data_IF_709325668180
#
_entry.id   IF_709325668180
#
_cell.length_a   1.000
_cell.length_b   1.000
_cell.length_c   1.000
_cell.angle_alpha   90.00
_cell.angle_beta   90.00
_cell.angle_gamma   90.00
#
_symmetry.space_group_name_H-M   'P 1'
#
loop_
_entity.id
_entity.type
_entity.pdbx_description
1 polymer ?
#
# COMPACT_ATOMS: atom_id res chain seq x y z
N UNK A 1 -11.63 4.70 -12.96
CA UNK A 1 -10.47 5.55 -13.66
C UNK A 1 -9.54 5.14 -13.36
N UNK A 2 -8.03 5.05 -13.85
CA UNK A 2 -6.79 4.59 -13.40
C UNK A 2 -6.71 4.86 -11.79
N UNK A 3 -6.86 6.07 -11.29
CA UNK A 3 -6.85 7.04 -10.22
C UNK A 3 -7.90 6.38 -9.43
N UNK A 4 -8.44 6.12 -9.59
CA UNK A 4 -9.57 5.18 -8.66
C UNK A 4 -9.45 3.71 -8.30
N UNK A 5 -8.74 3.59 -9.35
CA UNK A 5 -8.44 1.58 -8.58
C UNK A 5 -6.85 1.59 -8.09
N UNK A 6 -5.80 2.83 -8.30
CA UNK A 6 -4.69 3.06 -7.40
C UNK A 6 -5.13 3.77 -5.98
N UNK A 7 -6.36 4.25 -6.00
CA UNK A 7 -6.45 4.55 -4.76
C UNK A 7 -7.16 3.76 -3.64
N UNK A 8 -8.23 2.94 -4.51
CA UNK A 8 -8.65 1.85 -3.89
C UNK A 8 -8.01 0.55 -3.47
N UNK A 9 -6.68 0.17 -4.18
CA UNK A 9 -5.87 -0.65 -4.07
C UNK A 9 -4.50 0.01 -3.12
N UNK A 10 -4.18 1.43 -2.31
CA UNK A 10 -3.86 1.99 -1.17
C UNK A 10 -4.86 1.70 -0.09
N UNK A 11 -5.83 1.52 -0.63
CA UNK A 11 -6.69 1.84 0.83
C UNK A 11 -6.99 0.43 1.39
N UNK A 12 -6.64 -0.78 0.18
CA UNK A 12 -6.92 -2.34 0.83
C UNK A 12 -5.15 -2.14 1.46
N UNK A 13 -3.93 -1.85 1.02
CA UNK A 13 -2.82 -2.19 1.77
C UNK A 13 -2.76 -1.73 3.01
N UNK A 14 -3.50 -0.35 3.60
CA UNK A 14 -3.40 0.09 4.57
C UNK A 14 -4.00 -0.39 5.41
N UNK A 15 -5.30 -0.83 4.73
CA UNK A 15 -6.04 -1.49 5.98
C UNK A 15 -5.93 -3.03 6.40
N UNK A 16 -4.79 -3.76 5.47
CA UNK A 16 -4.65 -5.36 5.96
C UNK A 16 -3.31 -5.47 6.86
N UNK A 17 -2.16 -4.03 6.68
CA UNK A 17 -1.19 -3.60 7.46
C UNK A 17 -0.97 -2.85 8.19
N UNK A 18 -2.35 -2.13 8.49
CA UNK A 18 -2.67 -1.31 9.75
C UNK A 18 -1.52 -0.21 9.92
N UNK A 19 -0.98 -0.07 11.37
CA UNK A 19 0.33 0.38 11.40
C UNK A 19 1.89 0.54 11.07
N UNK A 20 1.88 -0.42 10.26
CA UNK A 20 3.20 -1.01 9.52
C UNK A 20 3.04 -0.08 7.99
N UNK A 21 2.08 0.29 7.85
CA UNK A 21 1.88 1.12 6.54
C UNK A 21 1.12 2.63 7.30
N UNK A 22 2.05 3.55 7.07
CA UNK A 22 1.83 5.16 7.80
C UNK A 22 1.09 5.87 7.04
N UNK A 23 1.16 5.73 5.45
CA UNK A 23 0.51 6.85 4.78
C UNK A 23 0.08 5.72 2.71
N UNK A 24 -0.56 6.55 2.03
CA UNK A 24 -0.14 6.10 1.02
C UNK A 24 -0.38 7.45 0.04
N UNK A 25 -0.20 7.89 -0.95
CA UNK A 25 -0.69 8.71 -1.76
C UNK A 25 -0.56 8.10 -3.76
N UNK A 26 -1.43 8.55 -4.19
CA UNK A 26 -1.53 8.57 -5.47
C UNK A 26 -1.03 9.55 -6.08
N UNK A 27 0.24 9.93 -7.32
CA UNK A 27 0.86 10.52 -7.78
C UNK A 27 0.81 10.53 -9.56
N UNK A 28 1.02 11.37 -10.12
CA UNK A 28 1.38 10.82 -11.70
C UNK A 28 0.95 9.74 -12.11
N UNK A 29 -0.02 8.96 -11.65
CA UNK A 29 -0.33 7.88 -12.02
C UNK A 29 0.64 6.44 -11.52
N UNK A 30 1.13 6.46 -10.54
CA UNK A 30 1.46 5.80 -9.52
C UNK A 30 0.87 6.00 -8.37
N UNK A 31 1.35 4.36 -7.82
CA UNK A 31 0.66 4.78 -6.25
C UNK A 31 2.16 4.61 -5.38
N UNK A 32 2.04 5.69 -4.16
CA UNK A 32 3.28 5.45 -3.56
C UNK A 32 2.98 5.15 -1.72
N UNK A 33 3.26 4.01 -0.89
CA UNK A 33 3.17 3.90 -0.29
C UNK A 33 4.06 4.03 1.38
N UNK A 34 3.98 4.34 2.10
CA UNK A 34 5.16 5.16 3.28
C UNK A 34 4.78 3.85 4.53
N UNK A 35 5.70 3.31 4.59
CA UNK A 35 6.08 2.31 5.45
C UNK A 35 6.67 2.62 7.23
N UNK A 36 6.42 1.75 8.02
CA UNK A 36 7.46 1.66 8.77
C UNK A 36 8.76 0.89 8.88
N UNK A 37 9.77 1.48 8.76
CA UNK A 37 11.17 0.87 8.30
C UNK A 37 10.97 -0.34 8.93
N UNK A 38 10.68 -0.84 10.63
CA UNK A 38 10.86 -1.78 11.13
C UNK A 38 10.24 -2.87 10.75
N UNK A 39 9.31 -2.41 10.30
CA UNK A 39 8.19 -3.48 9.49
C UNK A 39 8.53 -3.84 7.72
N UNK A 40 9.15 -3.64 7.15
CA UNK A 40 9.80 -3.43 5.89
C UNK A 40 9.61 -4.83 5.38
N UNK A 41 10.00 -5.89 5.96
CA UNK A 41 10.21 -6.93 5.65
C UNK A 41 8.36 -7.81 5.30
N UNK A 42 8.00 -7.62 6.34
CA UNK A 42 6.21 -7.79 6.55
C UNK A 42 5.39 -6.90 5.27
N UNK A 43 5.67 -6.00 5.12
CA UNK A 43 5.03 -4.73 4.48
C UNK A 43 5.57 -5.74 3.11
N UNK A 44 6.85 -6.19 2.63
CA UNK A 44 7.18 -6.27 1.27
C UNK A 44 6.37 -8.21 0.59
N UNK A 45 6.76 -9.07 2.51
CA UNK A 45 5.80 -9.77 1.93
C UNK A 45 4.13 -10.02 1.52
N UNK A 46 3.48 -8.79 2.25
CA UNK A 46 2.09 -9.04 1.79
C UNK A 46 1.89 -8.31 0.63
N UNK A 47 2.72 -7.16 -0.10
CA UNK A 47 2.08 -6.72 -1.53
C UNK A 47 3.04 -7.96 -2.52
N UNK A 48 3.69 -8.69 -1.87
CA UNK A 48 4.10 -10.24 -2.83
C UNK A 48 3.39 -10.96 -2.94
N UNK A 49 2.10 -11.25 -2.14
CA UNK A 49 1.78 -12.49 -1.54
C UNK A 49 0.00 -12.32 -1.76
N UNK A 50 0.07 -11.15 -1.45
CA UNK A 50 -1.58 -10.75 -1.83
C UNK A 50 -1.87 -10.67 -3.13
N UNK A 51 -3.04 -11.40 -3.19
CA UNK A 51 -3.87 -11.74 -4.43
C UNK A 51 -4.95 -11.12 -5.17
N UNK A 52 -4.81 -9.96 -4.31
CA UNK A 52 -6.01 -9.34 -4.69
C UNK A 52 -5.44 -8.00 -5.98
#
# INVERSE_FOLDING_TARGET
MMAETLQELGEHIASKLGSAVTGFHVAFGELTVEAEAAEIIRVLEFMRDDAE
#
